data_IF_259498208705
#
_entry.id   IF_259498208705
#
_cell.length_a   1.000
_cell.length_b   1.000
_cell.length_c   1.000
_cell.angle_alpha   90.00
_cell.angle_beta   90.00
_cell.angle_gamma   90.00
#
_symmetry.space_group_name_H-M   'P 1'
#
loop_
_entity.id
_entity.type
_entity.pdbx_description
1 polymer ?
#
# COMPACT_ATOMS: atom_id res chain seq x y z
N UNK A 1 3.86 -44.50 -54.68
CA UNK A 1 5.05 -43.34 -54.43
C UNK A 1 4.70 -42.40 -53.45
N UNK A 2 5.22 -42.81 -52.25
CA UNK A 2 5.41 -41.80 -51.22
C UNK A 2 5.36 -40.53 -51.41
N UNK A 3 4.65 -39.50 -51.19
CA UNK A 3 4.76 -37.94 -50.90
C UNK A 3 5.19 -37.79 -49.34
N UNK A 4 5.82 -36.96 -49.04
CA UNK A 4 6.45 -36.46 -47.75
C UNK A 4 5.76 -35.30 -47.76
N UNK A 5 5.27 -34.73 -46.51
CA UNK A 5 5.06 -33.22 -46.28
C UNK A 5 6.18 -32.85 -45.94
N UNK A 6 6.88 -31.53 -47.10
CA UNK A 6 8.07 -30.76 -46.10
C UNK A 6 7.61 -29.39 -45.21
N UNK A 7 8.06 -30.26 -44.57
CA UNK A 7 8.55 -28.99 -43.32
C UNK A 7 8.62 -27.55 -43.40
N UNK A 8 8.32 -26.66 -42.98
CA UNK A 8 8.06 -25.09 -43.22
C UNK A 8 9.15 -24.65 -41.74
N UNK A 9 9.85 -24.74 -41.06
CA UNK A 9 11.24 -23.95 -40.40
C UNK A 9 10.75 -22.77 -40.40
N UNK A 10 10.13 -22.02 -39.32
CA UNK A 10 9.86 -20.97 -38.73
C UNK A 10 11.01 -20.41 -38.27
N UNK A 11 11.66 -19.51 -39.33
CA UNK A 11 12.69 -18.59 -38.62
C UNK A 11 12.25 -17.39 -37.74
N UNK A 12 13.04 -17.91 -36.64
CA UNK A 12 12.54 -16.85 -35.11
C UNK A 12 13.51 -15.81 -35.14
N UNK A 13 13.26 -14.66 -34.88
CA UNK A 13 13.47 -12.92 -34.93
C UNK A 13 14.60 -13.29 -33.46
N UNK A 14 16.36 -13.32 -33.90
CA UNK A 14 16.63 -12.87 -32.87
C UNK A 14 16.69 -11.46 -31.67
N UNK A 15 16.48 -11.53 -30.94
CA UNK A 15 16.16 -11.00 -29.66
C UNK A 15 17.86 -10.69 -29.08
N UNK A 16 17.81 -9.02 -29.52
CA UNK A 16 18.99 -8.40 -29.81
C UNK A 16 18.77 -8.18 -28.33
N UNK A 17 19.64 -8.48 -27.11
CA UNK A 17 19.67 -8.32 -25.81
C UNK A 17 21.07 -7.16 -25.83
N UNK A 18 21.13 -6.05 -25.95
CA UNK A 18 22.03 -4.58 -25.86
C UNK A 18 22.41 -4.72 -23.54
N UNK A 19 23.65 -5.40 -23.95
CA UNK A 19 24.17 -5.03 -22.40
C UNK A 19 24.06 -3.71 -21.94
N UNK A 20 23.57 -3.60 -20.33
CA UNK A 20 23.59 -2.02 -19.66
C UNK A 20 25.01 -2.00 -19.63
N UNK A 21 25.42 -0.81 -20.06
CA UNK A 21 26.89 -0.07 -19.83
C UNK A 21 27.28 0.04 -18.29
N UNK A 22 27.80 -0.24 -17.81
CA UNK A 22 28.23 -0.02 -15.80
C UNK A 22 28.22 1.78 -15.74
N UNK A 23 27.41 2.28 -14.77
CA UNK A 23 27.58 3.50 -14.73
C UNK A 23 28.78 3.33 -13.69
N UNK A 24 30.06 4.47 -13.57
CA UNK A 24 30.62 4.82 -12.98
C UNK A 24 30.55 5.55 -12.09
N UNK A 25 30.28 4.76 -10.36
CA UNK A 25 30.22 5.60 -9.15
C UNK A 25 31.24 6.62 -8.78
N UNK A 26 30.89 7.53 -8.92
CA UNK A 26 31.99 8.10 -7.93
C UNK A 26 32.19 8.23 -6.38
N UNK A 27 32.88 8.10 -5.64
CA UNK A 27 32.66 8.11 -3.67
C UNK A 27 32.51 9.24 -3.51
N UNK A 28 31.20 9.71 -2.98
CA UNK A 28 30.54 10.89 -2.16
C UNK A 28 31.74 11.55 -1.15
N UNK A 29 31.95 12.54 -1.31
CA UNK A 29 33.34 13.49 0.10
C UNK A 29 32.09 12.85 1.42
N UNK A 30 33.83 12.41 1.82
CA UNK A 30 33.39 12.40 3.21
C UNK A 30 33.33 13.41 4.29
N UNK A 31 32.31 13.99 4.35
CA UNK A 31 32.08 15.43 5.10
C UNK A 31 32.86 14.94 6.63
N UNK A 32 34.24 15.63 6.67
CA UNK A 32 34.41 15.46 8.59
C UNK A 32 33.33 16.19 9.43
N UNK A 33 32.47 15.37 10.35
CA UNK A 33 32.07 15.46 11.53
C UNK A 33 32.58 16.54 12.42
N UNK A 34 32.70 17.98 12.38
CA UNK A 34 33.08 18.77 13.51
C UNK A 34 32.97 18.63 14.75
N UNK A 35 33.38 18.65 16.18
CA UNK A 35 32.39 17.76 16.93
C UNK A 35 31.07 18.40 17.64
N UNK A 36 30.55 18.40 17.31
CA UNK A 36 29.37 19.06 17.89
C UNK A 36 29.31 18.64 19.56
N UNK A 37 29.32 19.92 20.34
CA UNK A 37 28.79 19.65 21.97
C UNK A 37 27.57 19.11 22.13
N UNK A 38 27.52 18.41 23.40
CA UNK A 38 26.18 17.84 23.38
C UNK A 38 25.32 18.66 24.14
N UNK A 39 24.18 17.58 23.41
CA UNK A 39 22.30 19.02 23.89
C UNK A 39 21.67 18.41 24.94
N UNK A 40 20.97 18.99 25.49
CA UNK A 40 20.06 18.44 26.44
C UNK A 40 19.11 16.80 26.08
N UNK A 41 19.44 16.31 24.80
CA UNK A 41 18.99 15.17 24.37
C UNK A 41 19.79 14.36 24.21
N UNK A 42 20.85 14.39 24.30
CA UNK A 42 22.17 13.33 24.82
C UNK A 42 22.48 12.73 25.83
N UNK A 43 21.37 13.47 26.87
CA UNK A 43 21.53 12.49 28.05
C UNK A 43 20.20 11.29 28.15
N UNK A 44 21.04 10.50 28.29
CA UNK A 44 20.36 8.64 28.17
C UNK A 44 19.63 9.01 29.48
N UNK A 45 18.82 8.43 29.19
CA UNK A 45 17.59 7.95 30.31
C UNK A 45 18.03 7.00 31.30
N UNK A 46 19.07 7.15 32.08
CA UNK A 46 19.35 5.98 33.06
C UNK A 46 19.97 7.22 34.10
N UNK A 47 19.79 7.26 35.66
CA UNK A 47 20.22 7.91 36.55
C UNK A 47 19.10 8.68 37.69
N UNK A 48 18.55 7.50 38.25
CA UNK A 48 17.39 7.98 39.59
C UNK A 48 18.42 8.75 40.32
N UNK A 49 18.57 10.32 40.56
CA UNK A 49 19.35 10.84 41.68
C UNK A 49 18.54 9.90 42.79
N UNK A 50 19.69 9.16 43.55
CA UNK A 50 18.90 9.00 44.46
C UNK A 50 19.17 10.07 45.48
N UNK A 51 18.46 10.43 46.47
CA UNK A 51 18.15 11.49 47.50
C UNK A 51 18.98 11.47 48.70
N UNK A 52 19.86 11.78 49.20
CA UNK A 52 20.98 12.19 50.50
C UNK A 52 19.82 11.86 51.49
N UNK A 53 20.23 10.65 51.96
CA UNK A 53 19.64 10.23 53.05
C UNK A 53 19.83 11.54 54.39
N UNK A 54 18.60 12.20 54.57
CA UNK A 54 18.51 12.68 56.07
C UNK A 54 18.42 11.74 57.06
N UNK A 55 19.36 11.66 57.56
CA UNK A 55 19.13 10.94 58.78
C UNK A 55 18.28 11.54 60.01
N UNK A 56 17.00 11.23 60.10
CA UNK A 56 16.38 11.99 60.92
C UNK A 56 17.01 11.40 62.77
N UNK A 57 17.58 12.14 63.30
CA UNK A 57 17.95 11.71 64.91
C UNK A 57 16.91 11.82 65.58
N UNK A 58 16.38 10.72 66.25
CA UNK A 58 15.43 10.53 67.19
C UNK A 58 15.60 10.58 67.97
N UNK A 59 15.32 12.28 68.98
CA UNK A 59 15.57 12.38 70.35
C UNK A 59 14.38 11.96 71.22
N UNK A 60 14.39 10.99 71.66
CA UNK A 60 13.55 10.22 72.49
C UNK A 60 12.75 11.61 74.17
N UNK A 61 11.39 12.28 73.37
CA UNK A 61 10.91 13.14 74.35
C UNK A 61 9.87 12.04 74.66
N UNK A 62 9.84 12.33 75.61
CA UNK A 62 8.60 11.58 76.89
C UNK A 62 7.31 12.67 76.40
N UNK A 63 6.60 12.50 75.66
CA UNK A 63 4.79 12.91 75.84
C UNK A 63 3.97 12.01 76.05
N UNK A 64 3.28 12.30 77.23
CA UNK A 64 2.26 11.79 77.74
C UNK A 64 1.31 12.77 76.94
N UNK A 65 -0.04 11.60 76.23
CA UNK A 65 -1.19 11.97 76.26
C UNK A 65 -1.57 12.74 74.67
N UNK A 66 -1.47 12.14 74.06
CA UNK A 66 -2.36 12.37 72.50
C UNK A 66 -2.87 11.23 71.60
N UNK A 67 -4.45 11.46 71.88
CA UNK A 67 -5.45 10.84 71.54
C UNK A 67 -5.56 10.94 69.52
N UNK A 68 -4.74 12.00 69.30
CA UNK A 68 -4.64 12.62 67.95
C UNK A 68 -3.27 11.63 67.00
N UNK A 69 -2.51 11.04 67.60
CA UNK A 69 -2.00 10.33 67.06
C UNK A 69 -2.51 9.51 66.58
N UNK A 70 -3.45 8.93 66.96
CA UNK A 70 -4.46 7.34 66.28
C UNK A 70 -5.29 7.69 65.42
N UNK A 71 -5.45 8.98 65.21
CA UNK A 71 -6.44 9.66 64.23
C UNK A 71 -5.65 10.26 63.31
N UNK A 72 -4.32 10.29 63.30
CA UNK A 72 -3.46 10.74 61.84
C UNK A 72 -2.73 9.43 61.58
N UNK A 73 -2.95 8.68 62.38
CA UNK A 73 -2.63 7.09 61.83
C UNK A 73 -3.62 6.67 60.98
N UNK A 74 -4.80 6.58 61.14
CA UNK A 74 -5.97 6.63 60.72
C UNK A 74 -6.36 7.13 59.13
N UNK A 75 -5.84 8.56 59.49
CA UNK A 75 -6.22 9.40 58.31
C UNK A 75 -5.15 9.00 57.16
N UNK A 76 -4.03 8.54 57.28
CA UNK A 76 -2.82 7.80 56.62
C UNK A 76 -2.82 6.68 56.01
N UNK A 77 -4.05 5.79 56.41
CA UNK A 77 -4.16 4.71 55.86
C UNK A 77 -5.36 4.51 55.18
N UNK A 78 -6.03 5.72 55.10
CA UNK A 78 -7.01 6.10 54.09
C UNK A 78 -6.76 6.34 52.65
N UNK A 79 -5.09 6.19 52.53
CA UNK A 79 -4.88 7.06 50.96
C UNK A 79 -4.68 5.58 50.36
N UNK A 80 -4.63 4.42 50.72
CA UNK A 80 -4.83 3.28 49.94
C UNK A 80 -5.96 3.00 49.47
N UNK A 81 -6.79 3.77 49.56
CA UNK A 81 -8.62 3.23 48.68
C UNK A 81 -8.44 4.15 47.24
N UNK A 82 -8.10 5.24 47.29
CA UNK A 82 -7.41 5.88 46.18
C UNK A 82 -6.92 5.13 44.96
N UNK A 83 -7.07 3.82 44.98
CA UNK A 83 -6.12 2.88 43.96
C UNK A 83 -7.09 3.78 42.39
N UNK A 84 -6.60 4.58 41.61
CA UNK A 84 -7.59 4.68 40.44
C UNK A 84 -7.96 3.80 39.62
N UNK A 85 -9.08 2.64 39.83
CA UNK A 85 -9.14 1.59 38.86
C UNK A 85 -8.97 1.26 37.68
N UNK A 86 -7.91 0.77 37.66
CA UNK A 86 -7.45 0.27 36.06
C UNK A 86 -8.47 -0.46 35.01
N UNK A 87 -9.61 -0.85 36.30
CA UNK A 87 -10.79 -1.49 35.13
C UNK A 87 -11.16 -0.58 34.15
N UNK A 88 -11.06 0.52 34.43
CA UNK A 88 -11.64 1.90 33.77
C UNK A 88 -10.86 1.87 32.52
N UNK A 89 -10.35 0.88 32.05
CA UNK A 89 -9.88 0.34 30.25
C UNK A 89 -11.34 1.10 29.49
N UNK A 90 -11.08 2.22 28.81
CA UNK A 90 -12.16 2.90 27.96
C UNK A 90 -12.02 1.85 26.98
N UNK A 91 -13.06 1.11 26.45
CA UNK A 91 -12.91 0.60 25.51
C UNK A 91 -11.79 0.89 24.18
N UNK A 92 -11.15 0.30 23.94
CA UNK A 92 -10.36 0.53 23.06
C UNK A 92 -10.59 0.76 21.66
N UNK A 93 -11.47 2.12 21.03
CA UNK A 93 -12.00 2.27 19.68
C UNK A 93 -10.66 2.05 19.11
N UNK A 94 -10.20 0.95 17.98
CA UNK A 94 -8.81 1.38 17.16
C UNK A 94 -9.27 2.52 16.59
N UNK A 95 -8.20 2.94 15.92
CA UNK A 95 -8.15 3.91 15.18
C UNK A 95 -8.62 3.48 13.98
N UNK A 96 -9.40 4.22 13.23
CA UNK A 96 -10.06 3.52 12.10
C UNK A 96 -9.15 3.42 10.74
N UNK A 97 -8.67 2.28 10.36
CA UNK A 97 -7.91 1.81 9.97
C UNK A 97 -7.22 2.40 8.76
N UNK A 98 -6.11 2.65 8.49
CA UNK A 98 -5.65 3.60 7.50
C UNK A 98 -5.59 2.79 6.63
N UNK A 99 -6.43 3.16 5.61
CA UNK A 99 -7.05 2.70 4.27
C UNK A 99 -7.09 3.31 2.98
N UNK A 100 -6.23 3.41 1.69
CA UNK A 100 -6.54 4.03 0.59
C UNK A 100 -7.97 4.02 0.23
N UNK A 101 -8.66 5.34 0.19
CA UNK A 101 -10.29 5.51 -0.24
C UNK A 101 -9.78 5.15 -2.19
N UNK A 102 -10.43 4.67 -2.74
CA UNK A 102 -11.03 4.50 -3.61
C UNK A 102 -12.41 5.90 -4.33
N UNK A 103 -12.38 6.01 -5.38
CA UNK A 103 -13.31 7.21 -5.71
C UNK A 103 -13.27 6.89 -7.34
N UNK A 104 -14.76 6.81 -7.65
CA UNK A 104 -14.68 6.53 -9.56
C UNK A 104 -15.14 7.84 -10.16
N UNK A 105 -14.42 8.31 -10.94
CA UNK A 105 -14.05 9.10 -12.32
C UNK A 105 -14.47 9.38 -12.97
N UNK A 106 -15.77 9.62 -13.70
CA UNK A 106 -16.02 9.73 -15.01
C UNK A 106 -15.76 10.98 -16.21
N UNK A 107 -15.33 10.86 -17.21
CA UNK A 107 -14.89 11.70 -17.83
C UNK A 107 -15.47 11.64 -18.94
N UNK A 108 -16.46 12.37 -19.14
CA UNK A 108 -17.48 13.05 -20.51
C UNK A 108 -16.81 13.42 -21.61
N UNK A 109 -17.30 12.86 -22.83
CA UNK A 109 -16.90 13.98 -23.97
C UNK A 109 -18.04 13.81 -24.99
N UNK A 110 -18.74 15.08 -25.07
CA UNK A 110 -19.98 15.40 -26.34
C UNK A 110 -19.72 14.96 -27.15
N UNK A 111 -20.21 14.04 -27.80
CA UNK A 111 -20.27 13.90 -29.48
C UNK A 111 -21.72 14.26 -30.09
N UNK A 112 -21.50 15.67 -30.82
CA UNK A 112 -22.99 16.10 -31.55
C UNK A 112 -22.92 15.25 -32.91
N UNK A 113 -24.30 15.29 -33.52
CA UNK A 113 -24.68 14.92 -34.73
C UNK A 113 -25.23 16.14 -35.19
N UNK A 114 -25.61 16.28 -36.41
CA UNK A 114 -26.57 16.64 -37.11
C UNK A 114 -28.01 16.25 -37.14
N UNK A 115 -28.83 17.21 -36.96
CA UNK A 115 -30.34 16.30 -36.26
C UNK A 115 -30.94 15.76 -37.29
N UNK A 116 -31.66 14.41 -36.88
CA UNK A 116 -32.33 13.41 -37.58
C UNK A 116 -31.21 12.20 -38.04
N UNK A 117 -30.39 12.96 -38.40
CA UNK A 117 -29.01 11.73 -39.04
C UNK A 117 -28.15 10.90 -37.65
N UNK A 118 -27.16 9.85 -38.46
CA UNK A 118 -26.62 9.04 -37.18
C UNK A 118 -25.73 9.23 -37.95
N UNK A 119 -24.88 9.75 -39.09
CA UNK A 119 -23.62 9.50 -39.58
C UNK A 119 -22.80 10.39 -38.70
N UNK A 120 -21.80 9.81 -38.75
CA UNK A 120 -20.51 10.02 -38.12
C UNK A 120 -19.73 10.89 -38.58
N UNK A 121 -19.35 12.25 -39.39
CA UNK A 121 -19.11 13.24 -40.22
C UNK A 121 -17.23 13.15 -39.01
N UNK A 122 -16.77 13.62 -40.39
CA UNK A 122 -14.96 13.60 -40.13
C UNK A 122 -14.28 14.81 -38.71
N UNK A 123 -14.86 15.10 -38.99
CA UNK A 123 -15.15 16.22 -37.52
C UNK A 123 -15.30 15.57 -35.96
N UNK A 124 -16.46 14.98 -36.13
CA UNK A 124 -16.52 14.74 -35.17
C UNK A 124 -15.99 13.59 -34.75
N UNK A 125 -15.56 12.55 -35.49
CA UNK A 125 -14.08 11.70 -35.50
C UNK A 125 -13.14 11.75 -34.72
N UNK A 126 -12.88 13.29 -35.37
CA UNK A 126 -11.15 13.85 -35.31
C UNK A 126 -11.30 14.23 -33.81
N UNK A 127 -12.50 15.06 -32.94
CA UNK A 127 -12.83 15.29 -31.74
C UNK A 127 -12.83 13.93 -30.61
N UNK A 128 -13.51 12.83 -31.58
CA UNK A 128 -13.55 11.58 -30.43
C UNK A 128 -11.70 11.24 -30.57
N UNK A 129 -10.94 11.19 -31.26
CA UNK A 129 -9.75 10.75 -31.29
C UNK A 129 -8.57 12.10 -30.54
N UNK A 130 -8.98 12.72 -30.69
CA UNK A 130 -8.32 14.35 -29.76
C UNK A 130 -8.62 13.70 -28.48
N UNK A 131 -9.97 13.66 -27.94
CA UNK A 131 -10.52 13.37 -26.94
C UNK A 131 -9.46 11.50 -26.25
N UNK A 132 -9.69 10.85 -27.33
CA UNK A 132 -9.07 9.65 -27.03
C UNK A 132 -7.52 9.34 -26.55
N UNK A 133 -6.46 10.70 -27.37
CA UNK A 133 -5.61 10.75 -26.66
C UNK A 133 -5.04 11.60 -25.57
N UNK A 134 -5.95 12.96 -25.70
CA UNK A 134 -5.44 13.64 -24.43
C UNK A 134 -6.10 12.62 -22.80
N UNK A 135 -6.73 11.58 -22.76
CA UNK A 135 -7.02 10.48 -22.04
C UNK A 135 -6.07 9.50 -21.78
N UNK A 136 -5.50 9.51 -23.02
CA UNK A 136 -4.29 8.06 -23.05
C UNK A 136 -5.43 6.93 -23.32
N UNK A 137 -6.47 7.24 -23.28
CA UNK A 137 -7.07 5.62 -23.19
C UNK A 137 -6.37 4.84 -24.37
N UNK A 138 -6.75 3.82 -23.24
CA UNK A 138 -5.81 2.13 -23.41
C UNK A 138 -7.21 1.01 -23.74
N UNK A 139 -6.60 -0.30 -23.79
CA UNK A 139 -7.65 -0.96 -24.21
C UNK A 139 -8.11 -1.83 -22.88
N UNK A 140 -7.76 -1.31 -21.55
CA UNK A 140 -8.40 -1.91 -20.46
C UNK A 140 -8.50 -0.74 -19.52
N UNK A 141 -8.74 0.89 -20.23
CA UNK A 141 -10.08 1.21 -19.72
C UNK A 141 -11.25 1.29 -20.12
N UNK A 142 -12.31 1.37 -19.43
CA UNK A 142 -13.65 1.49 -19.72
C UNK A 142 -14.29 2.47 -19.87
N UNK A 143 -15.04 1.39 -20.83
CA UNK A 143 -15.74 2.98 -22.19
C UNK A 143 -16.93 2.73 -21.91
N UNK A 144 -17.55 4.28 -21.88
CA UNK A 144 -19.53 4.05 -21.78
C UNK A 144 -19.81 4.87 -23.07
N UNK A 145 -20.95 4.43 -24.18
CA UNK A 145 -21.71 5.62 -24.96
C UNK A 145 -22.56 5.51 -24.34
N UNK A 146 -23.18 6.97 -23.44
CA UNK A 146 -24.58 7.21 -22.86
C UNK A 146 -25.34 7.94 -24.04
N UNK A 147 -26.37 7.71 -23.82
CA UNK A 147 -27.41 8.21 -24.98
C UNK A 147 -28.62 9.02 -24.20
N UNK A 148 -29.02 9.93 -24.42
CA UNK A 148 -30.30 10.74 -24.10
C UNK A 148 -31.77 9.81 -24.09
N UNK A 149 -32.34 9.53 -22.68
CA UNK A 149 -33.69 9.05 -21.88
C UNK A 149 -34.36 9.67 -23.38
N UNK A 150 -35.31 8.72 -23.62
CA UNK A 150 -36.21 8.94 -25.36
C UNK A 150 -35.94 9.28 -26.31
N UNK A 151 -34.51 9.39 -26.42
CA UNK A 151 -33.61 9.71 -27.64
C UNK A 151 -34.11 8.27 -28.56
N UNK A 152 -34.70 7.25 -28.69
CA UNK A 152 -34.94 6.34 -29.60
C UNK A 152 -34.09 5.57 -30.31
N UNK A 153 -34.89 5.35 -31.52
CA UNK A 153 -33.91 4.55 -32.38
C UNK A 153 -32.41 5.13 -33.31
N UNK A 154 -32.89 6.94 -33.45
CA UNK A 154 -32.18 7.40 -33.72
C UNK A 154 -31.07 7.78 -32.98
N UNK A 155 -30.96 8.00 -31.90
CA UNK A 155 -29.81 8.03 -30.74
C UNK A 155 -29.23 6.87 -30.66
N UNK A 156 -29.85 5.52 -30.80
CA UNK A 156 -29.11 4.21 -31.10
C UNK A 156 -28.51 3.87 -31.94
N UNK A 157 -29.30 4.36 -33.06
CA UNK A 157 -28.14 4.39 -34.12
C UNK A 157 -26.81 5.34 -34.34
N UNK A 158 -27.29 6.55 -33.90
CA UNK A 158 -25.66 7.03 -33.22
C UNK A 158 -24.69 6.67 -32.29
N UNK A 159 -25.20 6.03 -31.13
CA UNK A 159 -24.25 5.49 -30.33
C UNK A 159 -23.39 4.21 -31.00
N UNK A 160 -24.46 3.26 -32.15
CA UNK A 160 -23.68 2.41 -32.77
C UNK A 160 -22.73 3.05 -33.72
N UNK A 161 -23.02 4.02 -34.33
CA UNK A 161 -21.60 4.58 -35.05
C UNK A 161 -20.15 4.83 -34.42
N UNK A 162 -20.52 5.76 -33.23
CA UNK A 162 -19.67 5.63 -32.75
C UNK A 162 -18.85 4.03 -31.80
N UNK A 163 -19.38 3.51 -31.39
CA UNK A 163 -18.74 2.37 -30.95
C UNK A 163 -18.89 1.70 -32.31
N UNK A 164 -18.85 1.62 -33.14
CA UNK A 164 -18.50 0.68 -34.35
C UNK A 164 -17.01 1.62 -34.76
N UNK A 165 -17.10 2.98 -34.87
CA UNK A 165 -15.71 3.89 -34.83
C UNK A 165 -15.00 3.56 -33.70
N UNK A 166 -15.01 3.37 -32.29
CA UNK A 166 -14.31 3.09 -31.26
C UNK A 166 -13.68 1.54 -31.77
N UNK A 167 -14.12 0.50 -32.40
CA UNK A 167 -13.81 -0.83 -32.35
C UNK A 167 -12.75 -1.14 -33.56
N UNK A 168 -12.82 -0.49 -34.59
CA UNK A 168 -11.59 0.19 -35.74
C UNK A 168 -10.31 0.52 -35.07
N UNK A 169 -10.39 0.80 -33.57
CA UNK A 169 -9.27 1.19 -32.53
C UNK A 169 -9.16 -0.03 -32.09
N UNK A 170 -9.95 -0.98 -31.96
CA UNK A 170 -9.42 -2.05 -30.80
C UNK A 170 -10.32 -1.37 -29.13
N UNK A 171 -11.43 -0.77 -29.47
CA UNK A 171 -11.52 -0.53 -28.15
C UNK A 171 -13.03 -1.04 -28.24
N UNK A 172 -13.44 -1.78 -27.10
CA UNK A 172 -14.67 -1.95 -26.49
C UNK A 172 -15.22 -0.71 -25.91
N UNK A 173 -17.31 -0.56 -26.21
CA UNK A 173 -17.79 0.41 -25.03
C UNK A 173 -18.97 0.14 -25.03
N UNK A 174 -19.21 -0.27 -23.57
CA UNK A 174 -21.07 -0.12 -23.01
C UNK A 174 -21.90 0.66 -23.69
N UNK A 175 -23.38 0.41 -23.86
CA UNK A 175 -24.23 1.21 -24.55
C UNK A 175 -24.57 1.55 -22.73
N UNK A 176 -25.09 2.77 -22.34
CA UNK A 176 -26.02 3.34 -21.61
C UNK A 176 -27.24 4.43 -21.92
N UNK A 177 -28.02 4.46 -20.80
CA UNK A 177 -29.09 5.42 -20.98
C UNK A 177 -28.91 6.63 -20.08
N UNK A 178 -28.63 7.47 -20.50
CA UNK A 178 -28.54 9.01 -19.74
C UNK A 178 -29.41 9.44 -19.21
N UNK A 179 -30.07 9.61 -17.98
CA UNK A 179 -31.44 10.32 -17.54
C UNK A 179 -30.88 11.84 -16.98
N UNK A 180 -29.64 11.96 -17.12
CA UNK A 180 -29.88 14.09 -17.25
C UNK A 180 -30.96 14.66 -18.00
N UNK A 181 -31.50 15.45 -17.83
CA UNK A 181 -32.40 15.95 -18.40
C UNK A 181 -31.52 17.31 -19.72
N UNK A 182 -29.95 17.05 -19.01
CA UNK A 182 -29.51 18.78 -19.77
C UNK A 182 -28.89 17.75 -21.17
N UNK A 183 -28.93 16.83 -21.32
CA UNK A 183 -28.08 15.80 -22.51
C UNK A 183 -29.44 16.43 -23.61
N UNK A 184 -29.16 17.14 -24.63
CA UNK A 184 -29.20 17.45 -25.67
C UNK A 184 -29.56 16.10 -26.48
N UNK A 185 -30.66 15.64 -27.63
CA UNK A 185 -31.17 14.43 -28.35
C UNK A 185 -30.32 14.70 -29.53
N UNK A 186 -29.25 15.38 -29.74
CA UNK A 186 -28.96 15.40 -30.82
C UNK A 186 -27.31 15.15 -30.49
N UNK A 187 -27.10 14.68 -29.30
CA UNK A 187 -25.66 14.10 -28.69
C UNK A 187 -25.52 12.85 -28.27
N UNK A 188 -24.55 12.33 -28.13
CA UNK A 188 -24.15 11.15 -27.67
C UNK A 188 -23.13 11.53 -26.76
N UNK A 189 -22.86 10.84 -25.91
CA UNK A 189 -21.81 10.87 -24.50
C UNK A 189 -20.55 10.00 -24.56
N UNK A 190 -19.73 10.00 -24.83
CA UNK A 190 -18.62 8.92 -24.96
C UNK A 190 -18.32 9.16 -23.57
N UNK A 191 -18.01 8.47 -22.56
CA UNK A 191 -17.32 8.12 -20.50
C UNK A 191 -16.21 7.52 -20.83
N UNK A 192 -15.44 7.85 -20.24
CA UNK A 192 -14.28 6.96 -19.92
C UNK A 192 -14.27 7.24 -18.45
N UNK A 193 -14.31 5.79 -17.56
CA UNK A 193 -14.03 5.42 -16.00
C UNK A 193 -13.19 4.93 -15.62
N UNK A 194 -13.01 5.56 -15.18
CA UNK A 194 -11.39 5.50 -14.19
C UNK A 194 -11.60 5.61 -12.04
N UNK A 195 -10.51 5.20 -11.99
CA UNK A 195 -10.98 4.25 -10.51
C UNK A 195 -9.31 5.46 -10.32
N UNK A 196 -9.55 6.62 -9.11
CA UNK A 196 -8.41 7.44 -8.12
C UNK A 196 -8.33 6.84 -6.90
N UNK A 197 -6.75 6.73 -6.61
CA UNK A 197 -6.68 6.63 -4.84
C UNK A 197 -6.42 7.39 -3.96
N UNK A 198 -7.21 8.11 -3.58
CA UNK A 198 -6.99 9.16 -2.26
C UNK A 198 -6.17 8.14 -1.42
N UNK A 199 -5.25 9.04 -1.28
CA UNK A 199 -4.25 8.66 0.18
C UNK A 199 -4.82 9.06 1.70
N UNK A 200 -4.64 7.77 2.52
CA UNK A 200 -4.81 8.63 3.60
C UNK A 200 -4.18 9.68 4.33
N UNK A 201 -4.94 10.37 5.29
CA UNK A 201 -4.29 11.65 5.76
C UNK A 201 -3.24 10.94 6.53
N UNK A 202 -2.10 10.75 6.04
CA UNK A 202 -0.77 9.95 6.91
C UNK A 202 0.82 11.01 6.54
N UNK A 203 1.79 10.98 7.26
CA UNK A 203 1.56 10.69 8.45
C UNK A 203 0.35 11.63 9.62
N UNK A 204 0.16 11.27 10.49
CA UNK A 204 -0.55 12.08 11.72
C UNK A 204 0.41 11.96 13.23
N UNK A 205 0.56 12.74 13.91
CA UNK A 205 1.33 12.77 15.05
C UNK A 205 0.20 13.76 15.97
N UNK A 206 -1.00 13.97 15.87
CA UNK A 206 -2.08 14.23 16.49
C UNK A 206 -1.87 13.60 18.05
N UNK A 207 -1.80 12.32 17.95
CA UNK A 207 -1.29 11.19 19.41
C UNK A 207 0.24 11.63 19.98
N UNK A 208 -0.03 11.45 21.38
CA UNK A 208 1.65 11.31 22.24
C UNK A 208 2.36 10.32 21.70
N UNK A 209 3.36 10.53 20.65
CA UNK A 209 4.54 9.88 20.08
C UNK A 209 5.24 8.88 21.50
N UNK A 210 5.06 7.80 21.94
CA UNK A 210 6.10 7.54 22.56
C UNK A 210 5.34 6.43 23.78
N UNK A 211 6.19 6.42 24.69
CA UNK A 211 5.72 4.42 25.50
C UNK A 211 4.36 5.08 25.82
N UNK A 212 3.49 3.99 25.21
CA UNK A 212 2.09 4.09 25.62
C UNK A 212 2.18 2.54 26.94
N UNK A 213 1.60 2.64 28.00
CA UNK A 213 1.57 1.54 28.82
C UNK A 213 -0.11 0.28 28.29
N UNK A 214 -0.42 1.02 27.67
CA UNK A 214 -1.83 0.16 27.37
C UNK A 214 -1.38 -0.54 25.95
N UNK A 215 -0.54 -0.90 25.15
CA UNK A 215 -0.26 -1.77 24.16
C UNK A 215 -0.98 -1.68 22.74
N UNK A 216 -1.52 -0.66 22.88
CA UNK A 216 -1.99 0.17 21.74
C UNK A 216 -1.67 0.42 20.53
N UNK A 217 -1.73 0.26 19.32
CA UNK A 217 -1.21 0.45 17.91
C UNK A 217 -1.52 2.30 17.91
N UNK A 218 -0.40 2.68 17.78
CA UNK A 218 0.08 4.13 17.54
C UNK A 218 -1.19 4.44 16.32
N UNK A 219 -1.37 5.94 16.12
CA UNK A 219 -1.86 6.86 15.47
C UNK A 219 -1.74 6.13 14.05
N UNK A 220 0.03 6.37 13.62
CA UNK A 220 0.47 5.91 12.29
C UNK A 220 0.45 3.91 12.13
N UNK A 221 -0.47 3.39 12.86
CA UNK A 221 -0.34 2.03 12.58
C UNK A 221 -0.80 2.08 11.27
N UNK A 222 0.43 1.30 10.34
CA UNK A 222 -0.26 0.58 8.63
C UNK A 222 -0.08 2.06 8.36
N UNK A 223 -0.16 3.05 8.41
CA UNK A 223 -0.09 4.37 7.55
C UNK A 223 1.04 4.12 6.34
N UNK A 224 2.26 3.68 6.43
CA UNK A 224 3.36 3.02 5.81
C UNK A 224 2.80 1.68 5.05
N UNK A 225 1.86 0.82 5.06
CA UNK A 225 1.44 0.16 4.45
C UNK A 225 0.56 0.85 3.49
N UNK A 226 -0.26 1.62 3.97
CA UNK A 226 -1.90 1.87 3.12
C UNK A 226 -0.38 3.23 2.05
N UNK A 227 0.09 4.16 3.17
CA UNK A 227 0.77 4.99 1.54
C UNK A 227 1.29 3.91 0.43
N UNK A 228 2.07 3.36 1.24
CA UNK A 228 3.08 2.44 0.00
C UNK A 228 1.61 1.30 -0.95
N UNK A 229 1.16 1.00 -1.08
CA UNK A 229 0.02 0.17 -1.40
C UNK A 229 -1.31 1.24 -2.20
N UNK A 230 -1.52 2.60 -1.78
CA UNK A 230 -1.92 3.50 -2.75
C UNK A 230 -0.82 4.44 -3.80
N UNK A 231 0.66 4.19 -3.38
CA UNK A 231 1.16 4.84 -4.79
C UNK A 231 2.05 3.83 -5.52
N UNK A 232 1.86 2.35 -5.24
CA UNK A 232 2.58 1.25 -6.14
C UNK A 232 1.23 0.71 -6.85
N UNK A 233 0.25 0.75 -6.52
CA UNK A 233 -1.11 0.00 -6.98
C UNK A 233 -1.20 0.90 -8.77
N UNK A 234 -0.92 -0.25 -9.78
CA UNK A 234 -1.15 0.71 -11.35
C UNK A 234 -2.45 0.69 -11.58
N UNK A 235 -3.40 -0.05 -10.91
CA UNK A 235 -5.13 0.08 -11.39
C UNK A 235 -5.76 0.00 -10.16
N UNK A 236 -6.11 1.83 -9.66
CA UNK A 236 -6.88 1.73 -8.64
C UNK A 236 -8.16 0.91 -8.65
N UNK A 237 -9.19 0.16 -9.49
CA UNK A 237 -10.15 -0.30 -10.04
C UNK A 237 -10.13 -1.19 -9.05
N UNK A 238 -8.67 -2.32 -9.17
CA UNK A 238 -8.43 -3.47 -8.45
C UNK A 238 -8.47 -3.57 -6.90
N UNK A 239 -8.43 -2.02 -6.29
CA UNK A 239 -8.43 -1.79 -4.63
C UNK A 239 -10.63 -2.40 -4.36
N UNK A 240 -10.87 -1.99 -5.15
CA UNK A 240 -12.57 -2.37 -5.54
C UNK A 240 -12.42 -3.40 -5.33
N UNK A 241 -12.68 -4.00 -6.31
CA UNK A 241 -12.77 -5.70 -7.01
C UNK A 241 -11.15 -5.93 -7.80
N UNK A 242 -10.78 -6.72 -7.27
CA UNK A 242 -9.65 -7.98 -7.79
C UNK A 242 -10.00 -8.52 -9.17
N UNK A 243 -9.49 -7.94 -10.41
CA UNK A 243 -9.44 -8.64 -11.53
C UNK A 243 -9.54 -10.44 -11.39
N UNK A 244 -10.68 -10.75 -12.32
CA UNK A 244 -10.36 -12.31 -12.50
C UNK A 244 -9.17 -12.97 -13.40
N UNK A 245 -8.74 -13.60 -12.13
CA UNK A 245 -7.00 -14.63 -12.45
C UNK A 245 -7.43 -15.36 -13.87
N UNK A 246 -6.74 -15.31 -14.67
CA UNK A 246 -6.74 -15.48 -16.04
C UNK A 246 -6.39 -17.00 -16.01
N UNK A 247 -6.87 -18.02 -16.90
CA UNK A 247 -6.55 -19.99 -17.15
C UNK A 247 -5.00 -19.75 -16.69
N UNK A 248 -5.00 -20.60 -15.53
CA UNK A 248 -3.71 -21.00 -14.98
C UNK A 248 -2.78 -21.57 -16.20
N UNK A 249 -1.86 -20.82 -16.29
CA UNK A 249 -0.34 -21.89 -17.47
C UNK A 249 0.10 -22.80 -16.87
N UNK A 250 -0.50 -24.18 -16.94
CA UNK A 250 -0.59 -25.33 -16.90
C UNK A 250 0.99 -26.32 -16.93
N UNK A 251 1.18 -25.23 -18.46
CA UNK A 251 2.67 -25.93 -19.42
C UNK A 251 3.90 -25.07 -18.15
N UNK A 252 3.52 -23.99 -17.70
CA UNK A 252 4.51 -23.21 -17.10
C UNK A 252 5.17 -23.96 -15.31
N UNK A 253 3.53 -24.41 -15.23
CA UNK A 253 3.86 -25.01 -13.42
C UNK A 253 4.42 -25.84 -13.80
N UNK A 254 3.93 -26.85 -14.64
CA UNK A 254 4.89 -28.25 -15.28
C UNK A 254 6.57 -27.89 -15.23
N UNK A 255 6.64 -26.97 -16.44
CA UNK A 255 7.82 -26.86 -16.29
C UNK A 255 8.60 -26.14 -14.65
N UNK A 256 8.34 -25.59 -13.68
CA UNK A 256 8.62 -25.05 -12.86
C UNK A 256 8.66 -26.56 -11.78
N UNK A 257 8.11 -27.51 -11.77
CA UNK A 257 8.30 -28.26 -11.26
C UNK A 257 9.57 -28.87 -11.76
N UNK A 258 10.01 -29.65 -13.21
CA UNK A 258 10.69 -30.42 -13.64
C UNK A 258 12.37 -29.60 -13.83
N UNK A 259 12.27 -28.34 -13.88
CA UNK A 259 13.25 -27.41 -13.05
C UNK A 259 14.11 -27.33 -11.70
N UNK A 260 12.96 -27.82 -10.58
CA UNK A 260 13.64 -27.93 -9.48
C UNK A 260 13.82 -29.43 -9.33
N UNK A 261 13.22 -30.10 -9.57
CA UNK A 261 13.57 -32.11 -9.90
C UNK A 261 15.15 -31.99 -10.27
N UNK A 262 15.20 -31.46 -11.40
CA UNK A 262 17.01 -31.05 -12.21
C UNK A 262 17.71 -30.08 -11.67
N UNK A 263 17.44 -29.92 -10.67
CA UNK A 263 18.20 -28.22 -10.02
C UNK A 263 18.54 -27.75 -10.83
N UNK A 264 17.95 -26.90 -12.01
CA UNK A 264 18.16 -26.08 -13.04
C UNK A 264 17.40 -24.51 -12.24
N UNK A 265 17.14 -24.56 -10.71
CA UNK A 265 16.53 -23.41 -10.30
C UNK A 265 17.91 -22.23 -10.61
N UNK A 266 17.45 -21.41 -10.51
CA UNK A 266 17.73 -19.93 -10.25
C UNK A 266 18.48 -19.52 -8.53
N UNK A 267 19.56 -19.69 -8.42
CA UNK A 267 20.17 -18.88 -7.09
C UNK A 267 18.94 -17.77 -6.63
N UNK A 268 18.44 -17.68 -5.49
CA UNK A 268 18.24 -16.45 -4.90
C UNK A 268 19.09 -15.74 -5.20
N UNK A 269 18.77 -14.02 -5.31
CA UNK A 269 19.87 -12.79 -5.33
C UNK A 269 19.80 -12.80 -3.69
N UNK A 270 20.90 -13.02 -3.20
CA UNK A 270 21.12 -12.43 -2.26
C UNK A 270 21.26 -13.76 -1.24
N UNK A 271 21.17 -15.26 -1.55
CA UNK A 271 21.85 -16.62 -1.33
C UNK A 271 23.33 -16.82 -0.34
N UNK A 272 23.98 -15.69 -0.28
CA UNK A 272 24.86 -15.52 0.73
C UNK A 272 24.81 -15.06 1.97
N UNK A 273 23.96 -16.66 2.44
CA UNK A 273 23.62 -16.35 4.26
C UNK A 273 25.16 -16.53 4.15
N UNK A 274 26.10 -15.45 5.19
CA UNK A 274 27.52 -15.32 6.12
C UNK A 274 26.50 -16.76 6.89
N UNK A 275 27.40 -17.86 6.90
CA UNK A 275 27.29 -18.79 8.16
C UNK A 275 27.72 -17.78 8.84
N UNK A 276 27.13 -18.06 9.99
CA UNK A 276 27.11 -17.49 11.56
C UNK A 276 28.65 -18.55 11.85
N UNK A 277 29.53 -17.77 12.45
CA UNK A 277 30.45 -18.38 12.92
C UNK A 277 30.47 -19.18 14.12
N UNK A 278 30.51 -20.80 14.03
CA UNK A 278 30.15 -21.75 15.03
C UNK A 278 30.02 -21.49 16.47
N UNK A 279 29.42 -20.70 17.09
CA UNK A 279 29.85 -20.38 18.30
C UNK A 279 30.41 -22.21 19.00
N UNK A 280 32.02 -22.31 18.98
CA UNK A 280 32.26 -23.37 19.64
C UNK A 280 32.25 -23.73 21.10
N UNK A 281 31.27 -24.27 21.12
CA UNK A 281 31.17 -24.96 22.75
C UNK A 281 32.35 -25.96 23.14
N UNK A 282 33.25 -25.35 23.81
CA UNK A 282 34.69 -25.45 24.61
C UNK A 282 34.02 -25.98 25.71
N UNK A 283 33.43 -27.67 26.29
CA UNK A 283 33.30 -28.19 27.29
C UNK A 283 34.22 -28.58 27.61
N UNK A 284 34.19 -28.53 29.00
CA UNK A 284 35.83 -28.97 29.86
C UNK A 284 35.82 -30.25 30.01
N UNK A 285 37.18 -30.71 29.63
CA UNK A 285 37.17 -32.28 29.84
C UNK A 285 37.26 -32.32 31.24
N UNK A 286 36.54 -33.07 31.96
CA UNK A 286 36.63 -33.80 33.43
C UNK A 286 36.93 -35.23 32.84
N UNK A 287 37.98 -35.79 33.24
CA UNK A 287 38.25 -37.28 33.41
C UNK A 287 39.49 -37.71 34.16
N UNK A 288 39.23 -37.94 35.51
CA UNK A 288 40.02 -38.75 35.94
C UNK A 288 40.86 -39.76 35.70
N UNK A 289 41.97 -40.08 36.38
CA UNK A 289 43.04 -41.25 36.77
C UNK A 289 42.80 -42.84 37.04
N UNK A 290 43.80 -43.77 36.36
CA UNK A 290 43.47 -45.00 36.95
C UNK A 290 44.47 -45.14 36.25
N UNK A 291 45.86 -45.85 35.91
CA UNK A 291 46.15 -46.34 37.35
C UNK A 291 46.74 -47.77 37.46
N UNK A 292 47.80 -48.17 36.49
CA UNK A 292 49.06 -48.95 36.71
C UNK A 292 48.72 -50.52 35.46
#
# INVERSE_FOLDING_TARGET
MSSHPRSIAMNTPNRIYTKPRKAKTKPAAFVSTAKRKPTIWDRGVGGGSSGKGQSCGWRAGAHACSSWAGILCLILLGACDHIPDFKAYAPYDPPATRQPRVQPVAIAHKVAFSQGTVTLDATAGRDIDAFLARQKVDRADALEIAIPVGGGEIARGRAARVAAYLKLKRLAAGLVIDDDPTMAADTVRLVVHRYQVALPGCPDWTDRSGITHGNQPSGNWGCATAVNLGLMVANPGDLVWGRDGGPADGAAQVLGIQRYRKGETKPLLGGATSQAPAAGTGAPAGGEGAGK
#
